data_IF_798900892922
#
_entry.id   IF_798900892922
#
_cell.length_a   1.000
_cell.length_b   1.000
_cell.length_c   1.000
_cell.angle_alpha   90.00
_cell.angle_beta   90.00
_cell.angle_gamma   90.00
#
_symmetry.space_group_name_H-M   'P 1'
#
loop_
_entity.id
_entity.type
_entity.pdbx_description
1 polymer ?
#
# COMPACT_ATOMS: atom_id res chain seq x y z
N UNK A 1 4.65 17.92 34.97
CA UNK A 1 3.66 16.46 34.27
C UNK A 1 2.51 16.45 33.91
N UNK A 2 1.43 17.00 35.47
CA UNK A 2 -0.23 17.04 35.02
C UNK A 2 -0.49 17.02 33.70
N UNK A 3 0.17 18.71 33.29
CA UNK A 3 -0.08 19.62 32.26
C UNK A 3 0.10 18.57 30.88
N UNK A 4 1.03 18.35 30.71
CA UNK A 4 1.75 17.27 29.94
C UNK A 4 1.40 15.73 29.36
N UNK A 5 0.47 14.96 30.71
CA UNK A 5 -0.40 14.19 30.44
C UNK A 5 -1.86 14.18 30.00
N UNK A 6 -2.30 15.51 30.35
CA UNK A 6 -3.69 15.89 30.08
C UNK A 6 -3.63 16.03 28.22
N UNK A 7 -2.83 16.93 28.15
CA UNK A 7 -2.31 16.98 26.73
C UNK A 7 -2.29 16.04 25.72
N UNK A 8 -1.41 15.19 26.34
CA UNK A 8 -0.93 13.60 25.41
C UNK A 8 -2.17 12.92 25.73
N UNK A 9 -3.33 12.44 26.63
CA UNK A 9 -4.18 12.27 26.71
C UNK A 9 -5.13 12.24 25.69
N UNK A 10 -5.53 13.33 25.60
CA UNK A 10 -6.53 14.23 24.73
C UNK A 10 -5.70 14.35 22.94
N UNK A 11 -4.69 14.26 22.50
CA UNK A 11 -4.28 13.94 21.74
C UNK A 11 -3.93 12.28 21.28
N UNK A 12 -3.73 11.29 21.98
CA UNK A 12 -3.84 10.20 21.62
C UNK A 12 -5.78 9.40 21.41
N UNK A 13 -6.10 10.41 22.55
CA UNK A 13 -7.79 9.61 21.86
C UNK A 13 -8.16 10.40 20.56
N UNK A 14 -7.70 11.63 20.04
CA UNK A 14 -8.04 12.27 18.73
C UNK A 14 -7.13 11.68 17.59
N UNK A 15 -5.67 10.56 17.74
CA UNK A 15 -5.65 10.11 17.47
C UNK A 15 -6.12 9.07 16.56
N UNK A 16 -6.58 7.85 17.80
CA UNK A 16 -6.95 6.85 17.45
C UNK A 16 -8.70 7.05 16.76
N UNK A 17 -9.01 7.96 17.11
CA UNK A 17 -10.68 8.20 16.35
C UNK A 17 -9.91 8.80 14.45
N UNK A 18 -9.28 9.68 14.76
CA UNK A 18 -8.90 9.76 13.32
C UNK A 18 -8.03 9.16 12.51
N UNK A 19 -7.19 8.02 13.16
CA UNK A 19 -6.77 6.69 12.13
C UNK A 19 -7.53 5.72 12.07
N UNK A 20 -8.65 5.49 13.02
CA UNK A 20 -9.95 4.70 12.81
C UNK A 20 -11.06 5.06 11.48
N UNK A 21 -11.48 6.60 11.41
CA UNK A 21 -11.52 6.98 10.60
C UNK A 21 -11.29 7.15 8.96
N UNK A 22 -9.80 7.47 8.87
CA UNK A 22 -9.22 7.13 7.60
C UNK A 22 -8.91 5.54 7.37
N UNK A 23 -8.48 4.75 8.38
CA UNK A 23 -8.36 3.85 8.30
C UNK A 23 -9.44 2.68 7.50
N UNK A 24 -11.01 3.10 8.08
CA UNK A 24 -12.07 2.57 7.50
C UNK A 24 -12.33 3.11 6.51
N UNK A 25 -12.22 4.17 6.06
CA UNK A 25 -12.01 4.98 4.78
C UNK A 25 -11.89 4.12 3.61
N UNK A 26 -10.15 3.82 3.90
CA UNK A 26 -9.31 3.18 3.22
C UNK A 26 -9.66 1.41 2.72
N UNK A 27 -9.86 1.06 4.08
CA UNK A 27 -10.40 -0.12 3.71
C UNK A 27 -11.76 -0.58 2.88
N UNK A 28 -12.59 0.65 2.91
CA UNK A 28 -14.02 0.60 2.28
C UNK A 28 -13.44 0.31 0.61
N UNK A 29 -12.66 1.50 0.23
CA UNK A 29 -11.87 1.37 -1.01
C UNK A 29 -11.19 0.23 -1.48
N UNK A 30 -10.39 -0.33 -0.22
CA UNK A 30 -9.83 -1.60 -0.95
C UNK A 30 -10.92 -3.07 -1.14
N UNK A 31 -11.98 -2.86 -0.02
CA UNK A 31 -13.15 -3.74 -0.11
C UNK A 31 -14.09 -3.54 -1.49
N UNK A 32 -14.05 -2.56 -1.83
CA UNK A 32 -14.79 -2.76 -3.30
C UNK A 32 -13.88 -3.39 -4.33
N UNK A 33 -12.35 -3.13 -4.29
CA UNK A 33 -11.50 -4.13 -5.23
C UNK A 33 -11.73 -5.65 -5.20
N UNK A 34 -11.47 -5.68 -3.81
CA UNK A 34 -11.04 -7.45 -3.37
C UNK A 34 -12.72 -7.89 -3.42
N UNK A 35 -13.47 -7.58 -3.30
CA UNK A 35 -14.92 -8.13 -3.84
C UNK A 35 -15.14 -8.17 -5.37
N UNK A 36 -14.79 -7.84 -6.10
CA UNK A 36 -14.53 -8.22 -7.43
C UNK A 36 -14.20 -9.65 -7.84
N UNK A 37 -12.80 -9.62 -7.06
CA UNK A 37 -11.75 -10.43 -7.19
C UNK A 37 -12.88 -12.45 -6.39
N UNK A 38 -13.65 -11.76 -4.72
CA UNK A 38 -13.84 -12.73 -4.18
C UNK A 38 -14.71 -13.29 -5.17
N UNK A 39 -16.01 -12.33 -5.56
CA UNK A 39 -17.42 -12.99 -6.29
C UNK A 39 -16.82 -13.81 -7.49
N UNK A 40 -16.05 -13.12 -8.11
CA UNK A 40 -15.49 -14.29 -9.28
C UNK A 40 -14.43 -15.43 -9.24
N UNK A 41 -13.36 -15.52 -7.53
CA UNK A 41 -13.01 -16.86 -7.87
C UNK A 41 -13.60 -17.62 -6.90
N UNK A 42 -14.76 -17.43 -6.27
CA UNK A 42 -14.92 -18.39 -5.04
C UNK A 42 -14.05 -18.12 -3.90
N UNK A 43 -13.27 -17.45 -3.84
CA UNK A 43 -12.70 -16.72 -2.18
C UNK A 43 -13.75 -16.96 -0.79
N UNK A 44 -13.11 -17.15 0.15
CA UNK A 44 -14.47 -17.40 1.60
C UNK A 44 -13.53 -15.93 1.84
N UNK A 45 -15.22 -15.52 2.69
CA UNK A 45 -14.86 -13.81 3.32
C UNK A 45 -13.69 -14.10 4.28
N UNK A 46 -13.18 -15.10 5.07
CA UNK A 46 -11.89 -15.11 6.03
C UNK A 46 -10.69 -14.71 5.06
N UNK A 47 -10.27 -15.21 3.97
CA UNK A 47 -9.34 -15.18 3.29
C UNK A 47 -9.56 -13.53 2.92
N UNK A 48 -10.87 -13.03 2.73
CA UNK A 48 -10.59 -11.11 2.56
C UNK A 48 -10.39 -10.61 3.65
N UNK A 49 -10.35 -11.35 5.05
CA UNK A 49 -10.38 -10.52 5.91
C UNK A 49 -8.67 -10.50 6.22
N UNK A 50 -8.12 -11.40 5.95
CA UNK A 50 -7.06 -12.11 6.17
C UNK A 50 -5.77 -10.40 4.85
N UNK A 51 -6.21 -11.00 4.07
CA UNK A 51 -5.42 -10.34 3.12
C UNK A 51 -5.17 -8.74 3.12
N UNK A 52 -6.86 -8.13 3.85
CA UNK A 52 -6.86 -7.01 3.86
C UNK A 52 -6.27 -6.48 5.10
N UNK A 53 -5.91 -7.57 6.06
CA UNK A 53 -5.29 -7.23 7.47
C UNK A 53 -3.72 -6.87 7.28
N UNK A 54 -3.28 -8.09 6.41
CA UNK A 54 -1.93 -8.02 5.47
C UNK A 54 -1.49 -6.77 4.94
N UNK A 55 -2.47 -5.88 4.38
CA UNK A 55 -2.21 -4.80 4.14
C UNK A 55 -2.04 -3.35 4.62
N UNK A 56 -2.61 -3.52 6.08
CA UNK A 56 -2.84 -2.31 6.90
C UNK A 56 -1.74 -1.79 7.05
N UNK A 57 0.00 -2.59 7.48
CA UNK A 57 1.20 -2.14 8.02
C UNK A 57 1.79 -0.99 6.59
N UNK A 58 1.10 -1.46 5.21
CA UNK A 58 1.66 -0.89 4.13
C UNK A 58 0.84 1.07 4.47
N UNK A 59 -0.43 0.55 4.73
CA UNK A 59 -0.94 1.98 4.56
C UNK A 59 -0.75 2.87 6.13
N UNK A 60 -0.36 2.43 7.20
CA UNK A 60 -0.03 2.95 8.33
C UNK A 60 0.83 4.00 7.95
N UNK A 61 1.55 4.03 7.41
CA UNK A 61 2.76 4.28 6.76
C UNK A 61 2.27 5.98 6.15
N UNK A 62 1.52 5.79 5.86
CA UNK A 62 0.64 7.63 4.91
C UNK A 62 -0.32 7.98 5.93
N UNK A 63 -0.96 6.66 6.37
CA UNK A 63 -2.54 7.48 7.24
C UNK A 63 -1.69 7.61 8.81
N UNK A 64 -0.81 7.35 9.38
CA UNK A 64 -0.18 7.58 10.78
C UNK A 64 0.58 9.31 10.50
N UNK A 65 0.69 9.99 9.90
CA UNK A 65 1.59 11.24 9.74
C UNK A 65 0.55 11.81 9.47
N UNK A 66 -0.68 11.73 8.72
CA UNK A 66 -2.12 12.58 8.53
C UNK A 66 -2.82 12.41 9.69
N UNK A 67 -3.05 11.55 10.41
CA UNK A 67 -3.90 11.55 11.64
C UNK A 67 -3.30 12.30 12.80
N UNK A 68 -2.06 11.69 13.18
CA UNK A 68 -1.24 12.57 13.85
C UNK A 68 -1.13 14.21 13.85
N UNK A 69 -1.24 14.62 12.25
CA UNK A 69 -1.68 16.15 12.03
C UNK A 69 -2.51 16.44 12.78
N UNK A 70 -4.18 15.73 12.37
CA UNK A 70 -5.37 16.08 12.25
C UNK A 70 -5.66 15.94 14.47
N UNK A 71 -4.98 15.08 14.44
CA UNK A 71 -5.14 15.11 16.36
C UNK A 71 -4.53 16.02 16.90
N UNK A 72 -3.26 16.76 16.60
CA UNK A 72 -2.76 17.17 16.67
C UNK A 72 -3.61 19.08 16.98
N UNK A 73 -3.74 18.94 15.24
CA UNK A 73 -4.82 20.28 15.48
C UNK A 73 -6.08 20.52 15.76
N UNK A 74 -7.11 19.36 16.14
CA UNK A 74 -7.72 19.26 16.77
C UNK A 74 -7.65 19.93 18.04
N UNK A 75 -6.53 19.32 18.87
CA UNK A 75 -6.65 19.14 20.67
C UNK A 75 -5.94 20.36 20.52
N UNK A 76 -5.45 21.76 19.71
CA UNK A 76 -4.55 22.96 19.55
C UNK A 76 -5.45 23.73 19.65
N UNK A 77 -6.89 23.57 18.75
CA UNK A 77 -7.63 24.28 18.14
C UNK A 77 -9.21 24.44 19.39
N UNK A 78 -8.89 23.18 20.04
CA UNK A 78 -9.88 23.42 20.67
C UNK A 78 -9.55 24.05 22.39
N UNK A 79 -8.08 23.86 22.89
CA UNK A 79 -7.37 24.29 23.41
C UNK A 79 -7.76 26.27 23.25
N UNK A 80 -7.60 26.43 21.89
CA UNK A 80 -7.45 27.62 21.50
C UNK A 80 -8.83 28.36 21.69
N UNK A 81 -9.53 27.97 21.32
CA UNK A 81 -11.47 28.09 21.60
C UNK A 81 -11.33 27.81 23.06
N UNK A 82 -11.58 27.23 24.17
CA UNK A 82 -11.41 27.12 25.09
C UNK A 82 -10.24 27.97 25.98
N UNK A 83 -10.03 28.97 24.92
CA UNK A 83 -9.11 30.14 26.05
C UNK A 83 -7.86 29.33 26.99
N UNK A 84 -7.35 27.97 27.05
CA UNK A 84 -6.95 27.43 27.35
C UNK A 84 -4.93 28.05 27.36
N UNK A 85 -4.98 27.95 25.98
CA UNK A 85 -3.45 28.67 25.51
C UNK A 85 -3.34 29.89 25.78
N UNK A 86 -4.02 30.74 25.96
CA UNK A 86 -4.11 32.25 26.56
C UNK A 86 -3.98 32.16 27.72
N UNK A 87 -4.70 31.20 28.99
CA UNK A 87 -4.25 30.96 30.36
C UNK A 87 -2.94 30.50 30.59
N UNK A 88 -2.56 29.51 30.07
CA UNK A 88 -1.24 29.02 29.97
C UNK A 88 0.15 30.31 29.77
N UNK A 89 -0.01 30.46 28.64
CA UNK A 89 0.96 31.32 28.41
C UNK A 89 0.67 32.98 29.41
N UNK A 90 -0.23 33.39 29.81
CA UNK A 90 -0.68 34.44 30.88
C UNK A 90 0.19 33.75 32.23
N UNK A 91 -0.09 32.73 32.16
CA UNK A 91 0.79 32.34 33.76
C UNK A 91 2.10 31.36 33.35
N UNK A 92 3.12 32.30 32.43
CA UNK A 92 4.46 31.96 32.05
C UNK A 92 4.61 30.94 31.34
N UNK A 93 4.12 30.10 31.32
CA UNK A 93 4.40 28.29 30.89
C UNK A 93 5.05 29.01 29.81
N UNK A 94 6.23 28.06 28.93
CA UNK A 94 6.83 27.85 28.04
C UNK A 94 6.44 27.70 26.54
N UNK A 95 5.93 27.59 25.27
CA UNK A 95 5.65 27.12 24.42
C UNK A 95 6.31 25.40 23.93
N UNK A 96 7.29 25.20 24.56
CA UNK A 96 8.02 23.93 24.63
C UNK A 96 7.35 23.18 25.36
N UNK A 97 7.07 23.82 26.91
CA UNK A 97 5.93 22.66 27.67
C UNK A 97 4.46 22.36 27.19
N UNK A 98 3.84 23.56 26.54
CA UNK A 98 2.70 23.42 26.43
C UNK A 98 2.70 21.80 25.10
N UNK A 99 3.57 22.02 24.25
CA UNK A 99 4.25 21.29 22.96
C UNK A 99 4.52 20.00 23.47
N UNK A 100 5.02 19.57 24.88
CA UNK A 100 5.67 18.54 24.72
C UNK A 100 4.37 17.39 25.03
N UNK A 101 2.88 17.75 25.10
CA UNK A 101 2.44 16.16 24.90
C UNK A 101 2.42 15.85 23.41
N UNK A 102 2.01 17.15 22.29
CA UNK A 102 1.37 16.75 21.15
C UNK A 102 2.96 16.05 20.41
N UNK A 103 4.32 16.59 20.71
CA UNK A 103 5.81 16.45 20.63
C UNK A 103 5.83 14.80 21.00
N UNK A 104 5.66 14.20 22.03
CA UNK A 104 5.59 13.17 22.78
C UNK A 104 4.71 12.12 22.59
N UNK A 105 3.40 12.48 21.45
CA UNK A 105 2.45 11.42 20.36
C UNK A 105 3.48 11.26 19.28
N UNK A 106 4.11 12.45 19.03
CA UNK A 106 4.01 12.56 17.77
C UNK A 106 5.84 11.83 17.48
N UNK A 107 6.20 11.68 18.74
CA UNK A 107 7.21 10.57 18.91
C UNK A 107 7.07 9.28 19.03
N UNK A 108 6.46 9.00 19.66
CA UNK A 108 5.71 7.53 19.51
C UNK A 108 5.41 7.00 18.47
N UNK A 109 4.39 7.77 17.33
CA UNK A 109 4.25 7.32 16.50
C UNK A 109 4.88 7.02 15.15
N UNK A 110 6.28 7.97 15.37
CA UNK A 110 7.58 7.81 14.54
C UNK A 110 8.66 6.98 14.79
N UNK A 111 8.26 6.67 16.19
CA UNK A 111 8.68 4.99 16.99
C UNK A 111 8.39 3.60 16.05
N UNK A 112 6.94 3.48 16.69
CA UNK A 112 5.87 3.00 15.82
C UNK A 112 6.76 2.54 14.08
N UNK A 113 6.50 3.93 13.36
CA UNK A 113 6.30 4.03 11.98
C UNK A 113 7.90 3.20 11.79
N UNK A 114 8.61 3.72 12.46
CA UNK A 114 10.28 3.12 12.39
C UNK A 114 9.80 1.18 12.46
N UNK A 115 9.70 1.10 13.41
CA UNK A 115 9.68 -0.94 13.73
C UNK A 115 8.61 -0.89 12.51
N UNK A 116 7.32 -0.50 12.24
CA UNK A 116 6.47 -0.87 10.68
C UNK A 116 7.51 -1.05 9.97
N UNK A 117 7.73 0.02 9.40
CA UNK A 117 8.59 0.52 7.93
C UNK A 117 9.90 -0.70 7.93
N UNK A 118 10.57 -1.33 9.11
CA UNK A 118 11.75 -1.95 9.26
C UNK A 118 11.47 -3.54 8.57
N UNK A 119 10.33 -4.05 9.73
CA UNK A 119 9.71 -5.50 10.33
C UNK A 119 8.54 -5.71 10.32
N UNK A 120 7.62 -5.11 10.14
CA UNK A 120 6.53 -5.54 9.88
C UNK A 120 5.85 -5.36 8.79
N UNK A 121 5.79 -4.53 7.82
CA UNK A 121 5.77 -4.03 6.38
C UNK A 121 6.29 -4.68 5.73
N UNK A 122 7.83 -5.49 5.89
CA UNK A 122 8.39 -6.12 4.83
C UNK A 122 7.81 -7.69 4.63
N UNK A 123 7.27 -8.27 6.25
CA UNK A 123 6.81 -9.63 6.69
C UNK A 123 5.03 -9.79 5.87
N UNK A 124 4.53 -8.81 6.43
CA UNK A 124 2.77 -9.07 5.87
C UNK A 124 2.79 -8.87 4.53
N UNK A 125 3.61 -7.89 3.83
CA UNK A 125 3.87 -7.41 2.53
C UNK A 125 4.48 -8.97 1.75
N UNK A 126 5.13 -9.42 2.03
CA UNK A 126 5.28 -10.97 1.48
C UNK A 126 3.89 -12.07 1.74
N UNK A 127 3.54 -11.82 2.70
CA UNK A 127 2.82 -13.08 2.86
C UNK A 127 1.29 -12.48 2.26
N UNK A 128 1.24 -10.99 2.13
CA UNK A 128 -0.10 -10.46 1.03
C UNK A 128 0.20 -11.03 -0.78
N UNK A 129 1.44 -10.69 -0.89
CA UNK A 129 1.85 -10.99 -2.30
C UNK A 129 1.94 -13.14 -2.15
N UNK A 130 2.22 -13.52 -1.60
CA UNK A 130 2.29 -15.04 -1.82
C UNK A 130 0.85 -15.65 -1.80
N UNK A 131 -0.42 -15.33 -1.28
CA UNK A 131 -1.54 -15.31 -0.92
C UNK A 131 -2.23 -14.41 -2.23
N UNK A 132 -2.03 -13.64 -2.45
CA UNK A 132 -2.57 -13.17 -3.70
C UNK A 132 -2.36 -13.62 -4.72
N UNK A 133 -0.73 -14.61 -4.60
CA UNK A 133 -0.11 -14.92 -6.32
C UNK A 133 -1.02 -16.28 -6.32
N UNK A 134 -1.31 -17.34 -4.81
CA UNK A 134 -1.93 -18.58 -4.43
C UNK A 134 -3.15 -18.34 -5.51
N UNK A 135 -4.17 -17.37 -4.88
CA UNK A 135 -5.54 -17.05 -5.31
C UNK A 135 -5.27 -16.83 -7.00
N UNK A 136 -4.60 -16.13 -7.92
CA UNK A 136 -4.20 -15.96 -9.21
C UNK A 136 -4.05 -17.06 -9.81
N UNK A 137 -3.68 -18.05 -9.47
CA UNK A 137 -3.11 -19.40 -9.89
C UNK A 137 -4.20 -20.41 -9.68
N UNK A 138 -4.22 -20.55 -8.61
CA UNK A 138 -6.09 -21.71 -8.10
C UNK A 138 -7.22 -20.67 -8.63
N UNK A 139 -7.66 -19.70 -9.08
CA UNK A 139 -8.45 -19.40 -10.37
C UNK A 139 -9.20 -19.51 -11.26
N UNK A 140 -8.53 -20.25 -11.89
CA UNK A 140 -8.94 -20.80 -13.58
C UNK A 140 -9.36 -22.17 -13.66
N UNK A 141 -9.61 -22.47 -12.64
CA UNK A 141 -10.55 -24.05 -12.09
C UNK A 141 -12.10 -23.74 -11.69
N UNK A 142 -11.86 -22.99 -10.69
CA UNK A 142 -13.34 -22.46 -10.34
C UNK A 142 -14.04 -21.20 -11.66
N UNK A 143 -13.62 -21.04 -12.66
CA UNK A 143 -14.41 -19.85 -13.63
C UNK A 143 -14.56 -20.64 -14.87
N UNK A 144 -14.55 -21.54 -14.89
CA UNK A 144 -14.71 -22.63 -16.12
C UNK A 144 -16.55 -22.49 -16.21
N UNK A 145 -16.93 -21.75 -16.98
CA UNK A 145 -18.96 -21.87 -17.44
C UNK A 145 -18.97 -22.56 -18.01
N UNK A 146 -20.31 -23.20 -18.89
CA UNK A 146 -20.54 -23.34 -20.13
C UNK A 146 -20.92 -22.81 -20.88
N UNK A 147 -20.79 -22.77 -22.05
CA UNK A 147 -21.08 -21.97 -23.13
C UNK A 147 -19.90 -20.59 -23.41
N UNK A 148 -19.51 -20.13 -22.65
CA UNK A 148 -18.38 -18.60 -22.69
C UNK A 148 -16.74 -19.19 -23.18
N UNK A 149 -16.37 -18.41 -23.84
CA UNK A 149 -14.95 -18.49 -23.84
C UNK A 149 -14.83 -17.58 -22.41
N UNK A 150 -13.66 -18.32 -22.19
CA UNK A 150 -12.84 -17.71 -21.01
C UNK A 150 -11.56 -17.89 -21.26
N UNK A 151 -10.66 -16.37 -21.45
CA UNK A 151 -9.36 -15.88 -20.59
C UNK A 151 -8.45 -16.53 -19.61
N UNK A 152 -7.86 -17.75 -19.68
CA UNK A 152 -7.29 -18.19 -18.38
C UNK A 152 -6.28 -17.54 -18.35
N UNK A 153 -5.06 -16.93 -19.29
CA UNK A 153 -4.51 -15.86 -18.88
C UNK A 153 -3.93 -15.03 -20.62
N UNK A 154 -2.94 -14.28 -20.75
CA UNK A 154 -3.29 -14.18 -21.87
C UNK A 154 -2.58 -14.89 -22.96
N UNK A 155 -2.97 -14.94 -23.82
CA UNK A 155 -3.15 -16.06 -25.02
C UNK A 155 -3.28 -17.55 -25.22
N UNK A 156 -4.24 -18.09 -23.23
CA UNK A 156 -5.02 -18.63 -23.35
C UNK A 156 -6.55 -18.76 -23.28
N UNK A 157 -7.12 -19.29 -24.41
CA UNK A 157 -8.56 -19.31 -24.68
C UNK A 157 -9.02 -20.52 -24.30
N UNK A 158 -9.77 -21.12 -22.97
CA UNK A 158 -10.82 -22.32 -23.34
C UNK A 158 -12.64 -21.89 -23.47
N UNK A 159 -12.94 -22.85 -24.18
CA UNK A 159 -14.18 -22.89 -24.70
C UNK A 159 -14.92 -24.38 -24.17
N UNK A 160 -16.16 -24.39 -23.12
CA UNK A 160 -16.35 -25.42 -22.66
C UNK A 160 -18.08 -25.60 -22.72
N UNK A 161 -18.32 -26.26 -23.81
CA UNK A 161 -19.54 -26.69 -24.17
C UNK A 161 -20.64 -27.34 -23.03
N UNK A 162 -19.88 -28.30 -22.55
CA UNK A 162 -21.13 -28.76 -21.66
C UNK A 162 -20.20 -29.42 -19.99
N UNK A 163 -20.76 -29.05 -18.64
CA UNK A 163 -20.12 -29.61 -17.82
C UNK A 163 -20.97 -30.87 -16.97
N UNK A 164 -20.51 -31.86 -17.05
CA UNK A 164 -21.03 -32.74 -16.27
C UNK A 164 -20.83 -33.28 -15.53
N UNK A 165 -19.74 -32.68 -14.33
CA UNK A 165 -19.46 -32.97 -12.78
C UNK A 165 -18.48 -31.73 -12.87
N UNK A 166 -18.42 -31.68 -11.59
CA UNK A 166 -17.21 -30.38 -11.38
C UNK A 166 -16.10 -30.28 -11.62
N UNK A 167 -15.47 -31.92 -11.97
CA UNK A 167 -13.90 -31.52 -12.54
C UNK A 167 -14.22 -32.20 -13.91
N UNK A 168 -15.36 -32.57 -14.58
CA UNK A 168 -15.37 -33.52 -16.11
C UNK A 168 -16.15 -32.53 -16.70
N UNK A 169 -15.45 -32.38 -17.92
CA UNK A 169 -16.03 -31.48 -18.99
C UNK A 169 -15.94 -31.95 -20.48
N UNK A 170 -17.28 -31.81 -21.05
CA UNK A 170 -17.70 -32.18 -22.53
C UNK A 170 -17.08 -30.91 -23.80
N UNK A 171 -17.25 -32.03 -24.82
CA UNK A 171 -16.63 -30.98 -25.85
C UNK A 171 -16.21 -29.67 -25.60
N UNK A 172 -14.63 -29.49 -25.41
CA UNK A 172 -13.36 -28.73 -24.95
C UNK A 172 -12.63 -28.01 -26.19
N UNK A 173 -12.99 -27.10 -26.47
CA UNK A 173 -11.91 -26.35 -27.29
C UNK A 173 -10.81 -25.22 -26.35
N UNK A 174 -9.45 -25.35 -26.74
CA UNK A 174 -8.58 -25.00 -26.21
C UNK A 174 -7.88 -24.20 -27.73
N UNK A 175 -7.20 -22.79 -27.25
CA UNK A 175 -6.96 -22.24 -28.33
C UNK A 175 -5.35 -21.14 -27.35
N UNK A 176 -4.04 -21.93 -27.66
CA UNK A 176 -3.21 -21.76 -26.78
C UNK A 176 -2.10 -20.59 -28.23
N UNK A 177 -2.10 -19.25 -27.58
CA UNK A 177 -1.50 -18.44 -28.58
C UNK A 177 -0.24 -17.66 -27.73
N UNK A 178 0.35 -18.37 -26.72
CA UNK A 178 1.23 -17.96 -25.57
C UNK A 178 2.55 -17.91 -26.04
N UNK A 179 2.45 -18.15 -27.23
CA UNK A 179 3.98 -18.24 -27.79
C UNK A 179 3.56 -17.42 -29.53
N UNK A 180 4.29 -16.38 -29.72
CA UNK A 180 3.64 -15.45 -30.76
C UNK A 180 3.88 -16.27 -31.87
N UNK A 181 5.19 -17.18 -32.23
CA UNK A 181 5.28 -17.57 -33.16
C UNK A 181 4.21 -18.69 -34.24
N UNK A 182 3.67 -19.47 -32.81
CA UNK A 182 3.14 -20.84 -32.92
C UNK A 182 1.19 -20.59 -32.01
N UNK A 183 0.32 -21.03 -32.87
CA UNK A 183 -0.82 -21.34 -32.18
C UNK A 183 -1.13 -22.57 -32.37
N UNK A 184 -1.48 -22.86 -31.25
CA UNK A 184 -2.25 -23.73 -31.22
C UNK A 184 -3.83 -24.51 -30.85
N UNK A 185 -4.58 -24.84 -31.50
CA UNK A 185 -5.97 -25.33 -31.30
C UNK A 185 -6.32 -26.86 -31.10
N UNK A 186 -6.61 -26.94 -30.00
CA UNK A 186 -7.19 -28.67 -29.29
C UNK A 186 -8.41 -28.24 -29.49
N UNK A 187 -8.89 -29.27 -29.91
CA UNK A 187 -10.90 -30.00 -29.51
C UNK A 187 -10.72 -31.45 -29.09
N UNK A 188 -11.41 -31.61 -28.10
CA UNK A 188 -11.56 -32.80 -27.68
C UNK A 188 -12.94 -33.50 -26.65
N UNK A 189 -13.23 -34.70 -26.50
CA UNK A 189 -14.16 -35.12 -26.71
C UNK A 189 -14.96 -35.04 -24.91
N UNK A 190 -13.65 -34.90 -24.32
CA UNK A 190 -13.79 -34.98 -22.69
C UNK A 190 -12.25 -34.45 -21.97
N UNK A 191 -12.36 -33.56 -20.88
CA UNK A 191 -11.59 -32.89 -20.51
C UNK A 191 -11.47 -33.61 -18.46
N UNK A 192 -10.85 -33.56 -18.37
CA UNK A 192 -11.20 -33.62 -16.61
C UNK A 192 -9.82 -32.60 -16.01
N UNK A 193 -10.00 -31.85 -15.30
CA UNK A 193 -9.11 -30.65 -14.44
C UNK A 193 -8.30 -31.85 -13.43
N UNK A 194 -7.05 -31.74 -13.53
CA UNK A 194 -6.45 -32.17 -12.39
C UNK A 194 -5.50 -30.90 -11.97
N UNK A 195 -5.47 -31.27 -10.49
CA UNK A 195 -4.57 -30.57 -8.88
C UNK A 195 -3.56 -31.60 -8.87
N UNK A 196 -2.71 -31.25 -9.64
CA UNK A 196 -0.95 -32.26 -8.65
C UNK A 196 0.04 -31.23 -8.40
N UNK A 197 0.46 -31.59 -7.05
CA UNK A 197 0.96 -30.52 -6.37
C UNK A 197 1.38 -28.81 -7.07
N UNK A 198 0.35 -28.48 -6.87
CA UNK A 198 -0.11 -26.75 -6.88
C UNK A 198 -0.24 -26.34 -8.22
N UNK A 199 0.08 -27.37 -9.24
CA UNK A 199 -0.34 -26.98 -10.44
C UNK A 199 -1.45 -27.64 -11.57
N UNK A 200 -2.78 -26.27 -11.88
CA UNK A 200 -3.57 -26.67 -12.58
C UNK A 200 -3.23 -27.62 -13.69
N UNK A 201 -3.33 -28.97 -14.28
CA UNK A 201 -3.33 -29.33 -15.39
C UNK A 201 -4.54 -29.78 -15.98
N UNK A 202 -4.95 -29.44 -17.22
CA UNK A 202 -6.39 -30.33 -18.02
C UNK A 202 -5.53 -31.31 -18.87
N UNK A 203 -6.27 -32.73 -18.54
CA UNK A 203 -5.99 -33.66 -19.32
C UNK A 203 -7.35 -34.02 -20.39
N UNK A 204 -7.14 -33.60 -21.19
CA UNK A 204 -7.70 -33.91 -22.35
C UNK A 204 -8.16 -35.27 -23.33
N UNK A 205 -9.10 -36.03 -23.24
CA UNK A 205 -9.01 -37.35 -23.56
C UNK A 205 -9.93 -37.13 -25.57
N UNK A 206 -8.99 -38.02 -26.03
CA UNK A 206 -10.22 -38.31 -27.33
C UNK A 206 -10.21 -36.91 -28.23
N UNK A 207 -8.65 -36.42 -28.79
CA UNK A 207 -9.11 -35.20 -29.97
C UNK A 207 -7.61 -34.81 -30.51
N UNK A 208 -7.81 -33.81 -30.99
CA UNK A 208 -7.58 -33.42 -32.13
C UNK A 208 -6.49 -31.83 -31.68
N UNK A 209 -5.12 -32.00 -31.71
CA UNK A 209 -4.47 -31.04 -31.99
C UNK A 209 -3.98 -30.26 -33.11
N UNK A 210 -4.58 -29.01 -34.02
CA UNK A 210 -4.12 -28.56 -34.63
C UNK A 210 -3.02 -27.51 -34.67
N UNK A 211 -1.45 -27.60 -34.81
CA UNK A 211 -0.65 -26.56 -35.06
C UNK A 211 -0.33 -25.56 -35.97
N UNK A 212 -0.52 -24.14 -35.76
CA UNK A 212 -0.29 -23.19 -36.77
C UNK A 212 1.05 -22.47 -36.26
N UNK A 213 1.70 -22.47 -37.57
CA UNK A 213 3.15 -21.78 -37.13
C UNK A 213 3.78 -21.12 -38.72
N UNK A 214 3.81 -19.63 -38.25
CA UNK A 214 4.38 -18.53 -39.47
C UNK A 214 5.18 -18.57 -40.26
N UNK A 215 5.87 -20.24 -40.31
CA UNK A 215 7.18 -19.97 -40.99
C UNK A 215 7.07 -21.81 -41.26
N UNK A 216 5.27 -22.07 -41.82
CA UNK A 216 4.87 -22.90 -42.51
C UNK A 216 4.07 -22.81 -43.15
N UNK A 217 3.80 -23.37 -44.22
CA UNK A 217 1.73 -22.93 -44.93
C UNK A 217 0.81 -24.02 -44.83
N UNK A 218 1.51 -25.18 -43.80
CA UNK A 218 0.54 -26.53 -43.99
C UNK A 218 0.63 -26.37 -41.80
N UNK A 219 -0.25 -26.58 -41.89
CA UNK A 219 -1.11 -26.97 -40.41
C UNK A 219 -0.83 -28.20 -40.08
N UNK A 220 -0.02 -28.40 -38.93
CA UNK A 220 0.33 -30.08 -38.40
C UNK A 220 -0.91 -30.25 -37.52
N UNK A 221 -1.75 -31.66 -37.64
CA UNK A 221 -2.99 -32.52 -37.35
C UNK A 221 -1.69 -33.35 -36.64
N UNK A 222 -2.26 -33.44 -35.18
CA UNK A 222 -1.94 -34.99 -34.40
C UNK A 222 -3.23 -35.55 -33.35
N UNK A 223 -3.92 -36.32 -34.09
CA UNK A 223 -4.40 -36.33 -33.05
C UNK A 223 -3.88 -37.75 -31.76
N UNK A 224 -4.74 -37.17 -30.49
CA UNK A 224 -4.31 -38.17 -29.32
C UNK A 224 -5.34 -38.86 -28.26
N UNK A 225 -5.43 -39.77 -27.82
CA UNK A 225 -6.19 -40.28 -26.72
C UNK A 225 -6.14 -39.77 -25.43
N UNK A 226 -4.87 -39.03 -25.11
CA UNK A 226 -4.79 -38.12 -23.93
C UNK A 226 -3.68 -36.97 -24.34
N UNK A 227 -4.11 -36.07 -23.58
CA UNK A 227 -3.18 -34.96 -23.86
C UNK A 227 -3.22 -34.05 -22.47
N UNK A 228 -2.42 -33.71 -22.17
CA UNK A 228 -2.25 -33.21 -20.85
C UNK A 228 -1.52 -31.44 -20.87
N UNK A 229 -2.39 -31.06 -20.88
CA UNK A 229 -1.98 -29.58 -20.86
C UNK A 229 -1.94 -28.45 -19.62
N UNK A 230 -1.12 -27.92 -19.36
CA UNK A 230 -0.63 -27.21 -18.09
C UNK A 230 -0.73 -26.04 -18.31
N UNK A 231 -2.21 -25.35 -17.70
CA UNK A 231 -2.71 -24.43 -17.58
C UNK A 231 -1.90 -23.05 -17.26
N UNK A 232 -1.10 -23.45 -16.36
CA UNK A 232 -0.30 -22.20 -15.72
C UNK A 232 0.99 -21.86 -16.73
N UNK A 233 1.17 -20.95 -17.58
CA UNK A 233 2.66 -20.26 -17.88
C UNK A 233 3.32 -20.82 -16.71
N UNK A 234 4.33 -21.29 -17.30
CA UNK A 234 5.87 -21.35 -16.26
C UNK A 234 6.36 -20.38 -15.67
N UNK A 235 5.03 -20.02 -14.19
CA UNK A 235 5.36 -19.38 -13.33
C UNK A 235 6.51 -19.71 -12.75
N UNK A 236 7.67 -20.08 -13.13
CA UNK A 236 8.91 -20.25 -12.43
C UNK A 236 8.54 -20.51 -10.69
N UNK A 237 8.22 -21.74 -10.46
CA UNK A 237 7.82 -22.36 -9.47
C UNK A 237 8.48 -21.01 -8.20
N UNK A 238 7.45 -20.83 -6.80
CA UNK A 238 7.69 -20.19 -5.94
C UNK A 238 9.21 -19.95 -5.44
N UNK A 239 10.35 -20.68 -5.64
CA UNK A 239 12.04 -20.47 -5.40
C UNK A 239 12.83 -19.25 -6.68
N UNK A 240 11.88 -18.91 -7.32
CA UNK A 240 12.48 -17.91 -8.46
C UNK A 240 11.56 -16.73 -8.76
N UNK A 241 10.55 -16.67 -7.71
CA UNK A 241 9.68 -15.08 -8.63
C UNK A 241 10.72 -13.83 -7.87
N UNK A 242 10.69 -13.05 -8.90
CA UNK A 242 11.55 -11.85 -8.84
C UNK A 242 11.20 -10.95 -7.35
N UNK A 243 11.82 -10.90 -6.34
CA UNK A 243 11.09 -10.24 -5.35
C UNK A 243 10.70 -9.04 -5.20
N UNK A 244 9.67 -8.78 -4.91
CA UNK A 244 9.16 -7.36 -4.95
C UNK A 244 10.13 -6.50 -4.18
N UNK A 245 9.99 -5.45 -4.61
CA UNK A 245 11.10 -4.27 -3.41
C UNK A 245 10.10 -4.13 -1.97
N UNK A 246 9.10 -4.43 -2.18
CA UNK A 246 8.40 -3.99 -0.79
C UNK A 246 8.20 -5.14 0.62
N UNK A 247 9.05 -6.42 -0.21
CA UNK A 247 8.86 -7.66 0.34
C UNK A 247 10.48 -7.48 1.33
N UNK A 248 11.04 -6.30 0.46
CA UNK A 248 12.69 -6.38 1.08
C UNK A 248 12.75 -5.46 2.42
N UNK A 249 13.71 -6.11 3.45
CA UNK A 249 13.98 -4.87 4.25
C UNK A 249 15.06 -3.59 4.01
N UNK A 250 14.95 -2.71 4.73
CA UNK A 250 15.69 -1.52 4.39
C UNK A 250 17.10 -1.56 4.57
N UNK A 251 17.64 -2.34 4.99
CA UNK A 251 19.20 -2.95 4.57
C UNK A 251 19.34 -3.44 3.49
N UNK A 252 18.71 -4.54 2.66
CA UNK A 252 18.71 -4.97 1.36
C UNK A 252 17.80 -3.75 0.60
N UNK A 253 17.37 -2.93 0.71
CA UNK A 253 16.68 -2.07 -0.28
C UNK A 253 17.98 -1.01 -0.54
N UNK A 254 18.89 -0.79 0.26
CA UNK A 254 19.93 0.26 0.22
C UNK A 254 21.17 -0.33 -0.41
N UNK A 255 21.58 -1.77 0.19
CA UNK A 255 22.85 -2.46 -0.27
C UNK A 255 22.72 -3.44 -1.31
N UNK A 256 21.54 -3.80 -1.38
CA UNK A 256 21.62 -4.95 -3.00
C UNK A 256 22.08 -4.47 -4.25
N UNK A 257 22.50 -4.83 -4.92
CA UNK A 257 22.88 -4.07 -6.07
C UNK A 257 22.35 -5.32 -7.39
N UNK A 258 21.29 -5.11 -8.45
CA UNK A 258 20.24 -5.81 -9.41
C UNK A 258 20.82 -5.47 -10.90
N UNK A 259 21.05 -6.10 -11.50
CA UNK A 259 21.69 -6.04 -13.33
C UNK A 259 20.44 -5.19 -13.64
N UNK A 260 19.09 -4.65 -13.66
CA UNK A 260 18.20 -3.92 -13.61
C UNK A 260 18.52 -2.64 -13.53
N UNK A 261 18.83 -1.64 -13.80
CA UNK A 261 19.22 -0.13 -13.80
C UNK A 261 18.08 0.97 -12.92
N UNK A 262 17.04 0.53 -13.37
CA UNK A 262 15.96 1.12 -12.81
C UNK A 262 14.87 0.65 -12.25
N UNK A 263 15.09 -0.69 -12.28
CA UNK A 263 14.26 -1.57 -10.93
C UNK A 263 15.39 -1.11 -9.57
N UNK A 264 16.66 -1.40 -9.47
CA UNK A 264 17.47 -0.80 -8.84
C UNK A 264 17.12 0.45 -8.35
N UNK A 265 16.88 1.30 -9.43
CA UNK A 265 16.82 2.95 -8.67
C UNK A 265 15.50 3.34 -7.76
N UNK A 266 14.43 2.46 -8.50
CA UNK A 266 13.08 2.24 -7.88
C UNK A 266 13.41 1.53 -6.16
N UNK A 267 14.02 0.70 -6.40
CA UNK A 267 13.85 0.32 -4.61
C UNK A 267 15.75 1.02 -3.85
N UNK A 268 15.73 1.61 -4.38
CA UNK A 268 16.92 3.04 -3.92
C UNK A 268 16.28 4.10 -3.06
N UNK A 269 15.17 4.21 -3.96
CA UNK A 269 14.30 5.52 -3.62
C UNK A 269 12.86 4.96 -2.46
N UNK A 270 12.46 3.50 -2.66
CA UNK A 270 11.92 3.26 -1.21
C UNK A 270 13.10 2.79 -0.53
N UNK A 271 13.87 2.35 0.11
CA UNK A 271 14.41 2.43 0.85
C UNK A 271 15.24 4.07 1.70
N UNK A 272 15.31 4.92 0.48
CA UNK A 272 15.12 6.38 1.76
C UNK A 272 13.76 6.83 2.07
N UNK A 273 12.96 6.50 0.82
CA UNK A 273 11.34 6.59 1.87
C UNK A 273 10.95 5.77 3.11
N UNK A 274 11.30 4.94 3.02
CA UNK A 274 11.40 4.18 4.39
C UNK A 274 11.99 4.64 5.68
N UNK A 275 13.28 5.19 5.62
CA UNK A 275 13.41 6.30 6.54
C UNK A 275 13.37 7.26 6.67
N UNK A 276 12.85 7.76 5.72
CA UNK A 276 12.00 8.97 5.89
C UNK A 276 10.79 9.55 6.87
N UNK A 277 9.88 8.60 5.69
CA UNK A 277 8.31 8.86 6.27
C UNK A 277 7.66 8.31 7.67
N UNK A 278 8.44 7.91 8.51
CA UNK A 278 8.01 7.79 10.01
C UNK A 278 8.66 9.54 10.42
N UNK A 279 9.46 9.99 9.62
CA UNK A 279 9.87 11.18 10.90
C UNK A 279 9.13 12.03 10.58
N UNK A 280 8.38 11.79 9.54
CA UNK A 280 7.40 12.67 9.07
C UNK A 280 5.99 13.44 9.85
N UNK A 281 5.79 12.35 10.71
CA UNK A 281 4.76 12.26 11.72
C UNK A 281 5.01 13.61 13.08
N UNK A 282 6.65 13.09 13.32
CA UNK A 282 6.72 13.87 14.35
C UNK A 282 7.14 15.66 13.73
N UNK A 283 7.35 15.12 12.40
CA UNK A 283 7.60 16.98 12.09
C UNK A 283 6.68 17.27 11.76
N UNK A 284 5.12 17.05 11.24
CA UNK A 284 4.13 17.87 10.88
C UNK A 284 3.44 18.06 12.33
N UNK A 285 3.60 17.33 13.53
CA UNK A 285 3.40 17.64 14.63
C UNK A 285 3.77 18.98 15.34
N UNK A 286 5.08 19.13 15.61
CA UNK A 286 5.93 20.44 15.29
C UNK A 286 5.91 21.32 14.63
N UNK A 287 5.29 21.49 13.14
CA UNK A 287 4.77 22.22 12.84
C UNK A 287 3.02 22.61 12.75
N UNK A 288 2.30 21.88 13.10
CA UNK A 288 1.02 22.53 13.85
C UNK A 288 1.37 23.06 14.97
N UNK A 289 2.00 22.48 15.84
CA UNK A 289 2.48 23.62 17.40
C UNK A 289 3.03 24.58 17.26
N UNK A 290 3.98 24.99 15.98
CA UNK A 290 4.28 26.27 16.04
C UNK A 290 3.47 27.27 15.49
N UNK A 291 2.79 26.87 14.21
CA UNK A 291 1.56 27.51 13.81
C UNK A 291 0.70 28.18 14.78
N UNK A 292 0.40 26.58 15.80
CA UNK A 292 -0.89 27.40 16.51
C UNK A 292 0.12 28.34 17.68
N UNK A 293 0.73 28.31 18.40
CA UNK A 293 1.38 29.32 19.27
C UNK A 293 1.93 29.98 19.20
N UNK A 294 2.61 30.28 18.00
CA UNK A 294 3.08 31.66 17.41
C UNK A 294 2.13 32.23 16.42
N UNK A 295 0.67 32.07 16.67
CA UNK A 295 -0.33 32.90 16.33
C UNK A 295 -0.79 33.91 17.37
N UNK A 296 -1.53 35.33 17.02
CA UNK A 296 -2.09 35.93 17.62
C UNK A 296 -3.35 35.18 18.28
N UNK A 297 -3.60 35.33 19.24
CA UNK A 297 -5.06 35.20 19.88
C UNK A 297 -6.12 36.07 19.91
N UNK A 298 -6.30 35.71 18.73
CA UNK A 298 -7.82 37.16 18.43
C UNK A 298 -8.53 36.16 18.16
N UNK A 299 -10.15 36.58 18.67
CA UNK A 299 -11.13 35.88 18.63
C UNK A 299 -11.66 35.44 17.07
N UNK A 300 -11.93 34.42 16.66
CA UNK A 300 -12.11 33.73 15.39
C UNK A 300 -11.64 33.39 14.36
N UNK A 301 -9.99 33.93 14.67
CA UNK A 301 -9.06 33.17 13.35
C UNK A 301 -8.30 31.58 13.97
N UNK A 302 -9.59 31.18 15.02
CA UNK A 302 -8.45 29.58 14.95
C UNK A 302 -8.69 28.86 13.47
N UNK A 303 -10.30 29.27 12.48
CA UNK A 303 -10.32 28.71 11.20
C UNK A 303 -8.77 28.90 10.04
N UNK A 304 -8.20 29.83 10.31
CA UNK A 304 -7.33 30.52 9.71
C UNK A 304 -6.02 29.48 9.71
N UNK A 305 -5.79 29.49 11.21
CA UNK A 305 -4.90 28.38 11.62
C UNK A 305 -4.93 26.58 11.03
N UNK A 306 -6.56 26.68 10.86
CA UNK A 306 -6.98 25.20 10.27
C UNK A 306 -6.14 24.75 9.21
N UNK A 307 -6.60 25.99 8.48
CA UNK A 307 -6.36 25.90 6.89
C UNK A 307 -4.75 25.87 6.75
N UNK A 308 -3.88 26.87 6.94
CA UNK A 308 -2.55 26.98 7.34
C UNK A 308 -2.26 25.63 7.15
N UNK A 309 -2.21 24.95 8.38
CA UNK A 309 -2.08 23.58 9.07
C UNK A 309 -2.17 22.51 8.07
N UNK A 310 -3.67 22.36 7.57
CA UNK A 310 -3.93 21.43 6.23
C UNK A 310 -2.97 21.54 5.03
N UNK A 311 -3.08 22.99 4.73
CA UNK A 311 -2.43 23.23 3.34
C UNK A 311 -1.31 23.13 3.37
N UNK A 312 -0.31 23.24 4.58
CA UNK A 312 0.91 23.03 4.69
C UNK A 312 1.28 21.54 4.59
N UNK A 313 0.50 20.69 5.51
CA UNK A 313 0.53 18.92 5.45
C UNK A 313 0.12 18.62 4.17
N UNK A 314 -0.61 19.16 3.46
CA UNK A 314 -1.00 18.26 2.41
C UNK A 314 0.21 18.74 1.08
N UNK A 315 1.01 19.90 1.33
CA UNK A 315 2.25 20.34 0.39
C UNK A 315 3.58 19.60 0.73
N UNK A 316 3.91 19.44 2.26
CA UNK A 316 4.83 18.82 2.63
C UNK A 316 4.26 17.14 2.49
N UNK A 317 3.45 16.57 2.44
CA UNK A 317 3.35 14.95 1.69
C UNK A 317 3.17 14.87 0.41
N UNK A 318 2.89 15.83 -0.46
CA UNK A 318 2.70 15.81 -1.74
C UNK A 318 4.58 15.64 -1.95
N UNK A 319 5.21 16.96 -1.32
CA UNK A 319 6.06 17.18 -2.06
C UNK A 319 7.52 16.06 -1.34
N UNK A 320 6.97 15.70 -0.22
CA UNK A 320 7.72 14.21 0.00
C UNK A 320 7.25 12.89 -1.13
N UNK A 321 6.08 12.80 -1.58
CA UNK A 321 6.12 11.85 -2.56
C UNK A 321 6.83 11.85 -3.65
N UNK A 322 6.61 13.09 -4.12
CA UNK A 322 6.83 13.83 -5.34
C UNK A 322 8.99 13.93 -5.64
N UNK A 323 9.21 14.01 -4.30
CA UNK A 323 10.61 13.62 -4.17
C UNK A 323 11.48 12.04 -4.11
N UNK A 324 9.76 11.43 -3.57
CA UNK A 324 10.37 10.02 -3.83
C UNK A 324 10.14 9.41 -5.39
N UNK A 325 9.65 10.28 -6.06
CA UNK A 325 9.03 9.87 -7.66
C UNK A 325 10.74 10.34 -8.46
N UNK A 326 10.71 11.20 -8.00
CA UNK A 326 12.12 12.06 -8.75
C UNK A 326 13.14 11.36 -8.63
N UNK A 327 13.04 10.85 -7.10
CA UNK A 327 14.50 9.85 -6.77
C UNK A 327 14.82 8.94 -7.83
N UNK A 328 13.22 8.50 -8.05
CA UNK A 328 13.14 7.05 -9.13
C UNK A 328 13.69 7.38 -10.41
N UNK A 329 14.15 8.85 -10.92
CA UNK A 329 14.52 9.46 -12.40
C UNK A 329 15.85 9.30 -12.32
N UNK A 330 16.00 9.95 -11.27
CA UNK A 330 17.66 11.06 -10.90
C UNK A 330 17.70 10.24 -9.07
N UNK A 331 18.49 9.71 -9.43
CA UNK A 331 19.08 8.83 -7.96
C UNK A 331 19.40 9.53 -7.56
N UNK A 332 20.48 10.95 -7.69
CA UNK A 332 21.31 11.54 -6.92
C UNK A 332 19.95 12.77 -6.24
N UNK A 333 19.30 12.77 -6.49
CA UNK A 333 18.01 13.77 -5.44
C UNK A 333 17.46 13.15 -4.26
N UNK A 334 18.08 11.63 -3.86
CA UNK A 334 17.69 11.25 -2.45
C UNK A 334 17.27 12.18 -1.51
N UNK A 335 18.80 13.37 -1.38
CA UNK A 335 18.83 14.35 -0.11
C UNK A 335 17.04 14.75 0.01
N UNK A 336 16.67 15.38 -1.10
CA UNK A 336 15.12 16.20 -1.13
C UNK A 336 14.17 15.93 0.04
N UNK A 337 14.55 14.04 -0.22
CA UNK A 337 13.32 13.55 0.61
C UNK A 337 13.99 13.90 2.09
N UNK A 338 14.70 13.66 2.57
CA UNK A 338 15.20 14.46 3.62
C UNK A 338 15.09 15.83 4.32
N UNK A 339 15.43 16.86 3.21
CA UNK A 339 15.02 17.95 3.02
C UNK A 339 13.89 18.61 3.80
N UNK A 340 12.64 17.77 2.47
CA UNK A 340 11.30 17.87 2.94
C UNK A 340 10.68 17.27 4.42
N UNK A 341 11.48 16.31 5.09
CA UNK A 341 10.78 16.01 6.30
C UNK A 341 11.43 16.88 7.46
N UNK A 342 12.91 17.01 7.16
CA UNK A 342 13.40 18.19 8.55
C UNK A 342 13.42 19.36 8.31
N UNK A 343 13.28 20.09 7.52
CA UNK A 343 13.03 21.33 7.12
C UNK A 343 11.72 21.97 7.94
N UNK A 344 10.55 21.12 7.85
CA UNK A 344 9.45 21.93 9.02
C UNK A 344 9.61 21.45 10.31
N UNK A 345 10.29 20.29 10.74
CA UNK A 345 10.89 20.11 11.93
C UNK A 345 11.72 21.06 12.71
N UNK A 346 12.66 21.14 11.79
CA UNK A 346 13.96 22.26 12.24
C UNK A 346 12.69 23.96 12.47
N UNK A 347 12.63 24.07 11.49
CA UNK A 347 11.52 25.39 11.27
C UNK A 347 10.55 25.56 12.53
N UNK A 348 9.96 24.45 12.94
CA UNK A 348 8.99 24.31 13.90
C UNK A 348 9.68 24.41 15.07
N UNK A 349 10.47 23.39 15.39
CA UNK A 349 11.43 23.89 16.83
C UNK A 349 11.87 24.68 17.05
N UNK A 350 12.62 25.51 16.20
CA UNK A 350 13.69 27.11 16.06
C UNK A 350 12.23 28.33 16.94
N UNK A 351 11.10 27.46 16.18
CA UNK A 351 9.99 28.85 16.33
C UNK A 351 9.42 28.74 17.86
N UNK A 352 9.68 27.27 18.46
CA UNK A 352 9.13 26.68 20.00
C UNK A 352 10.65 27.25 20.82
N UNK A 353 11.38 27.22 20.61
CA UNK A 353 12.72 27.83 21.27
C UNK A 353 12.57 29.25 21.63
N UNK A 354 11.73 29.95 20.46
CA UNK A 354 11.93 31.35 20.99
C UNK A 354 10.68 31.59 22.27
N UNK A 355 11.19 33.02 23.44
CA UNK A 355 10.23 33.18 24.11
C UNK A 355 8.83 33.92 23.52
N UNK A 356 7.79 33.89 24.43
CA UNK A 356 6.60 34.37 23.73
C UNK A 356 7.07 35.78 23.34
N UNK A 357 6.18 36.45 22.30
CA UNK A 357 6.12 37.56 21.69
C UNK A 357 5.80 38.27 22.68
N UNK A 358 6.40 39.38 23.60
CA UNK A 358 5.92 40.55 24.03
C UNK A 358 4.42 41.31 23.55
N UNK A 359 4.48 41.33 22.31
CA UNK A 359 3.09 42.08 21.62
C UNK A 359 1.93 41.27 21.58
N UNK A 360 2.15 39.56 22.13
CA UNK A 360 0.54 39.02 22.29
C UNK A 360 -0.25 39.44 23.07
N UNK A 361 -0.17 39.98 24.24
CA UNK A 361 -0.69 40.26 25.41
C UNK A 361 -0.99 42.03 25.07
N UNK A 362 -2.77 41.68 24.63
CA UNK A 362 -3.47 42.94 24.40
C UNK A 362 -3.43 43.85 25.76
N UNK A 363 -3.24 45.04 25.84
CA UNK A 363 -3.31 45.70 26.75
C UNK A 363 -4.91 46.21 27.01
#
# INVERSE_FOLDING_TARGET
MVLTWYILRQCLSSLLLASFSIIGLVWLGQTLRLVELLVNKGALFIDFLYVTLLGVPFWLLIILPISSTIAATSVMSKMQQDKELLAMSAAGISPIRIGLGPMIMGGLITMFLMINSAYLMPATYSQYKTFMTNLRTSAPIIILQEGVFIDITKGLTIYINQKQSDNVFKDVFIRDSRNEDVVIEIHSEKATVSIDNENPSIVLFNGIRTQFSDSSTKAQILEFESYELNMTQKSVANSNRPQDYNEMSIAELLTKTISNSQYQDEMRAEGHFRLTAPILALSLVIMVISVFLRSRFQRGHYWYQICIVTGLTVFIELAHLTARSMTVNLPGLFPLMYFVVFLPLVIGFLTLWQPWRKEALPA
#
